data_IF_795767143494
#
_entry.id   IF_795767143494
#
_cell.length_a   1.000
_cell.length_b   1.000
_cell.length_c   1.000
_cell.angle_alpha   90.00
_cell.angle_beta   90.00
_cell.angle_gamma   90.00
#
_symmetry.space_group_name_H-M   'P 1'
#
loop_
_entity.id
_entity.type
_entity.pdbx_description
1 polymer ?
#
# COMPACT_ATOMS: atom_id res chain seq x y z
N UNK A 1 -5.11 8.48 27.36
CA UNK A 1 -4.40 9.21 26.11
C UNK A 1 -5.30 9.02 24.92
N UNK A 2 -5.87 10.10 24.14
CA UNK A 2 -6.24 9.73 22.88
C UNK A 2 -5.48 9.60 21.87
N UNK A 3 -6.04 8.17 20.82
CA UNK A 3 -4.92 7.75 20.51
C UNK A 3 -4.60 8.11 18.97
N UNK A 4 -5.88 9.14 18.59
CA UNK A 4 -5.87 10.15 17.54
C UNK A 4 -4.63 10.80 17.93
N UNK A 5 -3.74 11.06 16.80
CA UNK A 5 -2.99 12.81 16.54
C UNK A 5 -3.39 13.94 16.38
N UNK A 6 -4.42 13.30 15.09
CA UNK A 6 -4.98 14.87 14.55
C UNK A 6 -6.10 15.73 15.72
N UNK A 7 -5.21 16.87 16.24
CA UNK A 7 -6.21 18.15 17.16
C UNK A 7 -6.64 18.74 16.52
N UNK A 8 -8.39 18.17 16.87
CA UNK A 8 -9.74 19.02 16.47
C UNK A 8 -10.24 19.93 17.29
N UNK A 9 -9.59 20.32 18.47
CA UNK A 9 -9.69 21.50 19.22
C UNK A 9 -9.28 22.74 19.27
N UNK A 10 -9.25 23.04 17.36
CA UNK A 10 -8.86 24.55 16.65
C UNK A 10 -9.96 24.78 15.89
N UNK A 11 -9.74 25.76 15.59
CA UNK A 11 -10.87 26.31 14.24
C UNK A 11 -10.53 25.18 12.95
N UNK A 12 -11.40 24.93 12.15
CA UNK A 12 -13.13 25.47 12.55
C UNK A 12 -13.70 24.41 13.29
N UNK A 13 -13.64 23.47 14.12
CA UNK A 13 -14.02 22.12 14.43
C UNK A 13 -14.08 22.17 15.87
N UNK A 14 -13.15 23.02 16.92
CA UNK A 14 -13.39 23.37 18.03
C UNK A 14 -14.39 21.80 19.24
N UNK A 15 -13.65 21.07 18.83
CA UNK A 15 -14.09 20.24 19.44
C UNK A 15 -13.35 19.62 21.05
N UNK A 16 -13.81 20.01 22.16
CA UNK A 16 -13.33 20.59 23.46
C UNK A 16 -13.29 18.80 24.05
N UNK A 17 -13.87 18.00 23.30
CA UNK A 17 -13.58 16.87 24.53
C UNK A 17 -12.71 16.34 25.21
N UNK A 18 -12.45 15.99 26.53
CA UNK A 18 -11.62 15.75 27.58
C UNK A 18 -12.18 14.45 28.44
N UNK A 19 -11.26 13.29 27.89
CA UNK A 19 -12.12 12.33 28.76
C UNK A 19 -11.59 12.32 29.98
N UNK A 20 -11.05 13.71 31.05
CA UNK A 20 -10.78 13.66 32.26
C UNK A 20 -11.81 14.21 32.98
N UNK A 21 -13.01 15.16 31.69
CA UNK A 21 -14.23 15.32 32.32
C UNK A 21 -15.44 14.26 32.80
N UNK A 22 -15.07 13.22 32.43
CA UNK A 22 -16.13 12.45 32.47
C UNK A 22 -17.53 12.04 32.07
N UNK A 23 -17.29 13.28 31.04
CA UNK A 23 -18.88 14.08 30.12
C UNK A 23 -19.22 12.32 29.71
N UNK A 24 -19.93 11.91 29.56
CA UNK A 24 -20.63 10.57 28.66
C UNK A 24 -21.71 10.50 27.71
N UNK A 25 -22.45 11.60 27.55
CA UNK A 25 -23.48 12.14 26.77
C UNK A 25 -23.44 13.76 26.90
N UNK A 26 -23.63 14.09 25.68
CA UNK A 26 -24.07 15.49 25.03
C UNK A 26 -25.75 15.69 25.40
N UNK A 27 -26.16 16.52 26.12
CA UNK A 27 -27.79 16.35 26.22
C UNK A 27 -28.27 18.11 25.74
N UNK A 28 -28.75 17.46 24.87
CA UNK A 28 -29.46 18.83 23.89
C UNK A 28 -31.14 19.45 24.73
N UNK A 29 -30.99 20.79 24.76
CA UNK A 29 -31.74 21.03 25.52
C UNK A 29 -33.16 21.76 24.34
N UNK A 30 -34.52 21.92 24.41
CA UNK A 30 -35.31 23.00 23.83
C UNK A 30 -35.35 23.99 23.42
N UNK A 31 -35.40 25.02 22.67
CA UNK A 31 -34.99 26.07 22.47
C UNK A 31 -33.79 26.82 22.64
N UNK A 32 -32.58 25.88 22.86
CA UNK A 32 -31.33 26.48 22.92
C UNK A 32 -30.58 25.75 21.47
N UNK A 33 -30.22 26.60 20.54
CA UNK A 33 -29.14 26.52 19.18
C UNK A 33 -28.33 25.36 19.59
N UNK A 34 -28.32 24.06 18.59
CA UNK A 34 -26.93 23.05 18.79
C UNK A 34 -25.75 23.91 17.42
N UNK A 35 -24.82 23.84 18.36
CA UNK A 35 -23.56 24.23 17.44
C UNK A 35 -22.70 22.58 17.34
N UNK A 36 -22.05 23.26 16.45
CA UNK A 36 -21.48 22.24 15.26
C UNK A 36 -20.17 21.24 16.42
N UNK A 37 -19.63 22.34 17.61
CA UNK A 37 -18.39 21.57 18.49
C UNK A 37 -19.61 20.87 19.28
N UNK A 38 -20.59 20.13 19.13
CA UNK A 38 -21.77 19.88 20.00
C UNK A 38 -21.81 18.41 19.68
N UNK A 39 -21.89 18.17 18.12
CA UNK A 39 -22.38 17.28 17.17
C UNK A 39 -20.90 16.91 17.51
N UNK A 40 -19.54 17.36 16.83
CA UNK A 40 -18.19 16.81 17.19
C UNK A 40 -17.87 15.96 18.29
N UNK A 41 -18.42 16.76 19.27
CA UNK A 41 -18.00 16.37 20.48
C UNK A 41 -18.50 14.66 21.19
N UNK A 42 -19.79 14.62 20.65
CA UNK A 42 -20.51 13.63 20.75
C UNK A 42 -20.31 12.18 20.12
N UNK A 43 -19.16 12.67 18.67
CA UNK A 43 -18.37 11.65 18.38
C UNK A 43 -17.60 10.82 18.79
N UNK A 44 -16.74 12.15 19.22
CA UNK A 44 -15.45 11.75 20.27
C UNK A 44 -15.93 11.39 21.55
N UNK A 45 -16.93 11.28 21.91
CA UNK A 45 -17.51 10.37 23.22
C UNK A 45 -17.55 9.26 22.98
N UNK A 46 -18.30 9.12 21.74
CA UNK A 46 -18.69 7.79 21.37
C UNK A 46 -17.50 6.94 20.87
N UNK A 47 -16.30 7.53 19.93
CA UNK A 47 -15.11 7.15 19.84
C UNK A 47 -14.43 6.53 21.32
N UNK A 48 -14.28 7.57 21.99
CA UNK A 48 -13.27 7.12 23.14
C UNK A 48 -13.89 5.93 23.89
N UNK A 49 -15.36 5.69 23.96
CA UNK A 49 -15.94 4.69 24.33
C UNK A 49 -15.41 3.19 23.58
N UNK A 50 -15.18 3.48 21.92
CA UNK A 50 -15.12 2.18 21.54
C UNK A 50 -13.48 1.85 21.73
N UNK A 51 -12.97 2.90 21.60
CA UNK A 51 -11.18 2.91 21.87
C UNK A 51 -10.91 2.08 22.99
N UNK A 52 -11.60 2.38 24.14
CA UNK A 52 -11.50 1.82 25.71
C UNK A 52 -12.18 0.14 25.46
N UNK A 53 -13.06 -0.21 24.81
CA UNK A 53 -13.62 -1.59 24.54
C UNK A 53 -12.61 -1.78 23.53
N UNK A 54 -12.23 -1.73 22.72
CA UNK A 54 -11.22 -2.56 21.49
C UNK A 54 -9.71 -2.63 22.16
N UNK A 55 -9.36 -1.55 22.82
CA UNK A 55 -8.42 -1.44 23.70
C UNK A 55 -7.89 -2.81 25.20
N UNK A 56 -9.18 -3.15 24.86
CA UNK A 56 -9.11 -4.23 26.36
C UNK A 56 -9.51 -5.60 25.83
N UNK A 57 -9.71 -5.71 24.74
CA UNK A 57 -10.01 -7.04 23.70
C UNK A 57 -8.31 -7.36 22.98
N UNK A 58 -8.39 -5.95 22.42
CA UNK A 58 -7.03 -5.87 21.41
C UNK A 58 -5.87 -5.36 21.62
N UNK A 59 -4.96 -5.40 21.02
CA UNK A 59 -3.65 -5.16 20.98
C UNK A 59 -3.37 -4.02 19.85
N UNK A 60 -2.59 -3.19 20.14
CA UNK A 60 -2.11 -2.33 19.01
C UNK A 60 -1.74 -3.47 18.02
N UNK A 61 -2.31 -3.14 16.80
CA UNK A 61 -1.74 -3.53 15.53
C UNK A 61 -2.48 -5.01 15.10
N UNK A 62 -3.25 -5.45 16.11
CA UNK A 62 -3.81 -6.87 16.44
C UNK A 62 -4.34 -6.88 15.52
N UNK A 63 -4.83 -8.24 14.28
CA UNK A 63 -5.68 -8.72 13.27
C UNK A 63 -7.23 -8.88 14.11
N UNK A 64 -8.21 -8.16 14.06
CA UNK A 64 -9.87 -8.32 13.86
C UNK A 64 -10.51 -8.94 12.99
N UNK A 65 -10.35 -8.49 11.75
CA UNK A 65 -10.92 -9.65 10.56
C UNK A 65 -9.41 -9.87 9.87
N UNK A 66 -9.55 -11.16 9.71
CA UNK A 66 -7.95 -12.29 9.05
C UNK A 66 -7.90 -11.65 7.41
N UNK A 67 -6.63 -10.74 8.12
CA UNK A 67 -5.94 -10.28 6.94
C UNK A 67 -4.68 -11.21 7.37
N UNK A 68 -4.09 -12.07 6.16
CA UNK A 68 -2.29 -12.83 6.73
C UNK A 68 -1.55 -12.14 6.15
N UNK A 69 -0.50 -11.74 7.25
CA UNK A 69 1.11 -11.58 7.02
C UNK A 69 1.77 -13.08 6.54
N UNK A 70 2.70 -12.57 6.01
CA UNK A 70 3.97 -13.64 5.12
C UNK A 70 5.35 -13.05 5.41
N UNK A 71 6.03 -13.37 5.47
CA UNK A 71 7.28 -13.05 5.02
C UNK A 71 8.08 -14.30 4.47
N UNK A 72 8.73 -13.49 2.88
CA UNK A 72 9.33 -14.35 2.02
C UNK A 72 10.78 -13.77 1.91
N UNK A 73 11.56 -15.08 2.50
CA UNK A 73 13.39 -14.75 2.22
C UNK A 73 13.69 -14.82 0.71
N UNK A 74 12.58 -15.50 -0.25
CA UNK A 74 12.96 -15.95 -1.35
C UNK A 74 12.07 -14.90 -2.26
N UNK A 75 12.00 -13.95 -2.45
CA UNK A 75 11.44 -13.10 -3.74
C UNK A 75 12.56 -12.83 -4.83
N UNK A 76 12.10 -13.57 -5.39
CA UNK A 76 12.92 -13.84 -6.82
C UNK A 76 12.41 -12.57 -7.76
N UNK A 77 13.53 -11.89 -7.77
CA UNK A 77 13.58 -11.46 -9.17
C UNK A 77 14.56 -11.45 -10.31
N UNK A 78 14.16 -10.85 -11.73
CA UNK A 78 15.08 -10.41 -12.92
C UNK A 78 14.92 -9.05 -13.35
N UNK A 79 16.54 -8.64 -12.88
CA UNK A 79 16.87 -7.19 -13.76
C UNK A 79 17.29 -7.23 -15.61
N UNK A 80 16.47 -6.43 -15.58
CA UNK A 80 16.33 -6.30 -17.13
C UNK A 80 17.40 -5.19 -17.96
N UNK A 81 17.76 -5.01 -19.01
CA UNK A 81 18.35 -3.75 -19.85
C UNK A 81 17.18 -2.56 -19.52
N UNK A 82 17.51 -1.58 -19.06
CA UNK A 82 16.72 -0.34 -18.72
C UNK A 82 16.55 0.24 -20.83
N UNK A 83 16.84 -0.16 -21.80
CA UNK A 83 15.91 -0.01 -23.16
C UNK A 83 15.78 -1.15 -23.81
N UNK A 84 14.85 -0.88 -24.64
CA UNK A 84 14.82 -2.43 -25.60
C UNK A 84 14.24 -1.46 -26.77
N UNK A 85 15.15 -1.79 -27.85
CA UNK A 85 14.66 -1.41 -29.41
C UNK A 85 15.07 0.34 -29.18
N UNK A 86 15.44 0.85 -28.87
CA UNK A 86 15.68 2.43 -28.11
C UNK A 86 14.59 2.95 -27.07
N UNK A 87 13.47 2.07 -26.72
CA UNK A 87 12.54 2.32 -26.11
C UNK A 87 13.19 2.34 -24.75
N UNK A 88 13.15 3.07 -23.57
CA UNK A 88 12.96 2.92 -22.05
C UNK A 88 12.09 2.10 -21.98
N UNK A 89 12.10 0.90 -21.57
CA UNK A 89 11.09 0.01 -20.83
C UNK A 89 10.49 0.32 -19.37
N UNK A 90 11.04 1.28 -18.66
CA UNK A 90 10.43 2.17 -17.56
C UNK A 90 9.18 2.73 -18.02
N UNK A 91 8.84 3.09 -19.01
CA UNK A 91 7.57 3.63 -19.34
C UNK A 91 6.58 2.73 -20.51
N UNK A 92 6.52 1.22 -20.11
CA UNK A 92 5.93 0.55 -20.08
C UNK A 92 5.89 -0.77 -18.89
N UNK A 93 6.78 -0.99 -17.72
CA UNK A 93 7.03 -1.81 -16.92
C UNK A 93 5.80 -2.18 -16.23
N UNK A 94 4.69 -0.85 -15.78
CA UNK A 94 3.12 -0.97 -14.71
C UNK A 94 2.78 -2.01 -15.72
N UNK A 95 2.90 -1.90 -17.08
CA UNK A 95 1.61 -3.07 -17.50
C UNK A 95 2.21 -4.47 -17.64
N UNK A 96 3.28 -4.64 -16.84
CA UNK A 96 3.76 -6.43 -16.93
C UNK A 96 2.98 -6.68 -14.82
N UNK A 97 2.72 -6.03 -14.63
CA UNK A 97 2.21 -6.35 -12.76
C UNK A 97 1.17 -7.32 -13.17
N UNK A 98 1.33 -8.50 -12.75
CA UNK A 98 0.15 -9.45 -12.94
C UNK A 98 0.38 -10.31 -14.28
N UNK A 99 1.07 -9.96 -15.40
CA UNK A 99 1.29 -10.54 -16.41
C UNK A 99 1.97 -11.83 -16.27
N UNK A 100 1.99 -13.05 -17.08
CA UNK A 100 2.97 -13.83 -17.57
C UNK A 100 4.17 -13.63 -18.31
N UNK A 101 5.06 -13.44 -17.96
CA UNK A 101 6.24 -13.38 -18.91
C UNK A 101 7.05 -14.85 -19.00
N UNK A 102 7.73 -14.73 -20.08
CA UNK A 102 8.60 -16.41 -20.68
C UNK A 102 9.98 -15.72 -21.37
N UNK A 103 10.98 -16.53 -20.87
CA UNK A 103 12.41 -16.54 -21.27
C UNK A 103 12.43 -17.20 -22.76
N UNK A 104 12.83 -16.44 -23.51
CA UNK A 104 12.91 -17.35 -24.67
C UNK A 104 14.36 -18.15 -24.56
N UNK A 105 15.11 -18.16 -24.58
CA UNK A 105 16.27 -19.14 -23.96
C UNK A 105 15.86 -20.30 -22.97
N UNK A 106 15.64 -19.83 -22.13
CA UNK A 106 15.16 -20.60 -20.41
C UNK A 106 13.79 -21.61 -20.57
N UNK A 107 13.27 -20.78 -21.47
CA UNK A 107 11.68 -21.70 -21.63
C UNK A 107 10.71 -21.24 -20.15
N UNK A 108 11.88 -20.61 -19.47
CA UNK A 108 10.91 -20.82 -17.70
C UNK A 108 9.82 -19.85 -18.02
N UNK A 109 8.63 -19.59 -17.25
CA UNK A 109 7.86 -18.62 -17.09
C UNK A 109 7.71 -18.20 -15.92
N UNK A 110 7.17 -17.01 -15.66
CA UNK A 110 6.62 -16.32 -14.09
C UNK A 110 5.61 -15.53 -14.51
N UNK A 111 5.30 -14.84 -13.40
CA UNK A 111 4.18 -13.88 -13.17
C UNK A 111 5.02 -13.05 -12.33
N UNK A 112 4.72 -11.54 -13.10
CA UNK A 112 5.15 -10.60 -12.17
C UNK A 112 4.44 -10.04 -10.98
N UNK A 113 4.71 -9.88 -9.57
CA UNK A 113 4.81 -9.44 -8.80
C UNK A 113 4.52 -7.95 -8.83
N UNK A 114 6.00 -7.76 -8.56
CA UNK A 114 5.99 -5.93 -8.97
C UNK A 114 7.31 -5.14 -9.76
N UNK A 115 7.08 -3.84 -10.02
CA UNK A 115 8.38 -3.36 -10.84
C UNK A 115 8.95 -2.63 -10.13
N UNK A 116 10.21 -2.78 -9.86
CA UNK A 116 11.30 -1.55 -9.37
C UNK A 116 11.87 -0.48 -10.43
N UNK A 117 12.03 0.51 -10.32
CA UNK A 117 12.30 1.41 -11.53
C UNK A 117 13.86 1.25 -11.36
N UNK A 118 14.51 1.64 -12.66
CA UNK A 118 15.92 1.69 -12.38
C UNK A 118 16.78 2.79 -11.45
N UNK A 119 15.64 3.81 -10.93
CA UNK A 119 16.24 4.96 -10.02
C UNK A 119 16.01 5.22 -8.94
N UNK A 120 14.64 3.56 -8.57
CA UNK A 120 14.73 2.90 -6.93
C UNK A 120 15.53 1.44 -6.42
N UNK A 121 15.99 1.31 -8.03
CA UNK A 121 17.05 -0.03 -7.96
C UNK A 121 18.72 0.38 -7.12
N UNK A 122 18.98 -0.18 -6.17
CA UNK A 122 20.37 -0.05 -5.60
C UNK A 122 21.36 -0.86 -6.94
N UNK A 123 21.04 -1.20 -7.85
CA UNK A 123 21.86 -1.71 -8.61
C UNK A 123 21.58 -0.85 -10.27
N UNK A 124 20.79 -0.07 -9.91
CA UNK A 124 20.23 0.91 -10.76
C UNK A 124 19.91 0.29 -12.35
N UNK A 125 19.45 -1.27 -12.27
CA UNK A 125 18.35 -1.88 -13.77
C UNK A 125 17.42 -1.45 -13.40
N UNK A 126 16.07 -1.54 -14.07
CA UNK A 126 14.84 -2.06 -13.88
C UNK A 126 14.60 -3.18 -13.62
N UNK A 127 14.15 -3.81 -12.55
CA UNK A 127 14.15 -5.20 -11.90
C UNK A 127 12.62 -5.40 -11.76
N UNK A 128 12.14 -6.69 -12.00
CA UNK A 128 10.65 -7.43 -11.77
C UNK A 128 10.63 -8.17 -10.58
N UNK A 129 10.10 -8.10 -10.19
CA UNK A 129 9.77 -9.12 -9.18
C UNK A 129 8.73 -10.29 -9.16
N UNK A 130 9.06 -11.42 -9.53
CA UNK A 130 8.25 -12.21 -9.72
C UNK A 130 8.04 -13.84 -9.16
N UNK A 131 6.84 -14.50 -9.35
CA UNK A 131 6.32 -15.84 -9.01
C UNK A 131 7.03 -17.07 -10.17
N UNK A 132 8.19 -17.58 -9.78
CA UNK A 132 8.11 -18.71 -10.89
C UNK A 132 7.04 -19.93 -11.38
N UNK A 133 6.50 -20.38 -12.52
CA UNK A 133 5.41 -21.00 -12.33
C UNK A 133 5.67 -22.17 -12.37
N UNK A 134 7.21 -22.30 -13.46
CA UNK A 134 7.79 -24.00 -14.09
C UNK A 134 8.94 -23.66 -14.27
N UNK A 135 9.62 -24.74 -14.38
CA UNK A 135 11.35 -24.61 -14.54
C UNK A 135 11.26 -25.06 -16.64
N UNK A 136 12.24 -25.00 -16.46
CA UNK A 136 12.64 -25.11 -18.28
C UNK A 136 11.77 -26.73 -18.73
N UNK A 137 11.33 -26.32 -19.84
CA UNK A 137 11.14 -27.82 -20.31
C UNK A 137 12.15 -28.97 -21.20
N UNK A 138 13.28 -28.13 -20.67
CA UNK A 138 14.32 -29.74 -21.26
C UNK A 138 14.87 -30.17 -19.91
N UNK A 139 14.54 -30.92 -18.87
CA UNK A 139 15.10 -31.71 -18.30
C UNK A 139 15.20 -30.58 -16.59
N UNK A 140 13.85 -30.09 -17.21
CA UNK A 140 13.71 -29.12 -15.82
C UNK A 140 15.57 -28.35 -15.30
N UNK A 141 16.58 -28.26 -16.35
CA UNK A 141 17.79 -27.86 -16.06
C UNK A 141 17.89 -26.64 -15.80
N UNK A 142 16.91 -25.57 -16.33
CA UNK A 142 17.28 -24.52 -15.84
C UNK A 142 15.75 -23.82 -15.01
N UNK A 143 15.81 -23.44 -14.23
CA UNK A 143 14.97 -22.84 -12.82
C UNK A 143 14.34 -21.50 -12.83
N UNK A 144 15.83 -20.91 -13.05
CA UNK A 144 15.51 -18.96 -13.57
C UNK A 144 15.27 -18.90 -14.82
N UNK A 145 15.46 -17.46 -14.96
CA UNK A 145 15.45 -16.53 -16.33
C UNK A 145 17.53 -16.66 -16.36
N UNK A 146 17.52 -17.29 -18.12
CA UNK A 146 18.65 -16.58 -18.49
C UNK A 146 19.66 -15.64 -18.38
N UNK A 147 20.98 -15.05 -18.30
CA UNK A 147 21.24 -13.74 -18.73
C UNK A 147 21.37 -13.43 -20.05
N UNK A 148 21.17 -12.54 -20.07
CA UNK A 148 20.83 -11.93 -21.69
C UNK A 148 19.88 -12.30 -22.51
N UNK A 149 18.78 -12.98 -21.88
CA UNK A 149 17.65 -13.58 -22.71
C UNK A 149 16.74 -12.50 -22.78
N UNK A 150 15.98 -12.77 -24.42
CA UNK A 150 14.77 -11.73 -24.26
C UNK A 150 13.53 -12.61 -23.39
N UNK A 151 12.81 -11.51 -23.10
CA UNK A 151 11.69 -11.89 -22.13
C UNK A 151 10.40 -11.67 -22.94
N UNK A 152 9.59 -12.31 -23.04
CA UNK A 152 7.73 -11.72 -23.78
C UNK A 152 6.84 -12.12 -22.68
N UNK A 153 6.13 -11.64 -23.14
CA UNK A 153 4.70 -11.16 -22.10
C UNK A 153 3.41 -11.82 -23.03
N UNK A 154 2.50 -12.51 -22.45
CA UNK A 154 1.74 -12.99 -22.90
C UNK A 154 0.38 -12.03 -22.90
N UNK A 155 0.46 -10.97 -22.90
CA UNK A 155 -0.80 -9.87 -22.89
C UNK A 155 0.03 -8.68 -23.89
N UNK A 156 -0.33 -7.63 -25.02
CA UNK A 156 -0.29 -6.51 -25.90
C UNK A 156 -0.14 -5.80 -24.51
N UNK A 157 1.03 -5.25 -24.82
CA UNK A 157 1.81 -3.82 -24.38
C UNK A 157 1.42 -2.46 -25.02
N UNK A 158 1.30 -1.47 -24.48
CA UNK A 158 1.50 -0.27 -25.02
C UNK A 158 2.81 0.66 -24.67
N UNK A 159 3.52 0.53 -25.97
CA UNK A 159 4.41 1.58 -25.40
C UNK A 159 4.47 2.72 -24.78
N UNK A 160 3.57 3.41 -25.76
CA UNK A 160 2.85 4.94 -25.06
C UNK A 160 3.88 5.96 -25.97
N UNK A 161 5.35 5.15 -26.39
CA UNK A 161 6.40 6.48 -27.41
C UNK A 161 6.24 5.98 -28.60
N UNK A 162 6.14 7.56 -29.18
CA UNK A 162 6.15 7.85 -30.86
C UNK A 162 4.59 6.98 -31.59
N UNK A 163 3.46 7.53 -31.13
CA UNK A 163 1.97 7.05 -32.01
C UNK A 163 1.60 5.85 -31.40
N UNK A 164 1.31 5.34 -30.74
CA UNK A 164 0.82 3.85 -30.66
C UNK A 164 1.59 2.96 -30.77
N UNK A 165 2.94 3.05 -30.78
CA UNK A 165 2.86 1.70 -30.83
C UNK A 165 3.06 0.75 -29.66
N UNK A 166 2.31 -0.85 -29.90
CA UNK A 166 2.39 -2.01 -29.45
C UNK A 166 2.83 -3.21 -28.97
N UNK A 167 3.40 -3.37 -28.21
CA UNK A 167 4.17 -4.84 -28.38
C UNK A 167 3.20 -5.86 -28.33
N UNK A 168 2.85 -6.77 -29.26
CA UNK A 168 1.94 -7.64 -29.37
C UNK A 168 2.64 -8.91 -28.26
N UNK A 169 1.44 -10.07 -27.86
CA UNK A 169 1.19 -10.71 -27.46
C UNK A 169 2.24 -12.01 -27.76
N UNK A 170 3.19 -12.53 -27.26
CA UNK A 170 4.43 -13.54 -27.37
C UNK A 170 5.48 -12.75 -27.91
N UNK A 171 5.45 -10.88 -28.17
CA UNK A 171 6.84 -10.86 -28.75
C UNK A 171 7.43 -10.00 -27.73
N UNK A 172 8.35 -10.18 -28.30
CA UNK A 172 9.78 -9.70 -27.00
C UNK A 172 9.32 -8.99 -26.24
N UNK A 173 9.62 -7.63 -25.15
CA UNK A 173 9.96 -6.84 -24.74
C UNK A 173 10.59 -6.15 -23.95
N UNK A 174 11.88 -7.05 -23.71
CA UNK A 174 12.75 -6.60 -22.64
C UNK A 174 14.05 -7.84 -22.75
N UNK A 175 15.51 -7.14 -22.82
CA UNK A 175 16.41 -7.86 -22.06
C UNK A 175 16.65 -8.06 -21.09
N UNK A 176 16.67 -9.47 -20.55
CA UNK A 176 17.51 -9.77 -19.26
C UNK A 176 19.04 -9.33 -18.90
N UNK A 177 19.67 -8.69 -18.50
CA UNK A 177 20.96 -8.05 -18.22
C UNK A 177 22.10 -8.97 -18.66
N UNK A 178 23.29 -9.13 -19.05
CA UNK A 178 24.31 -9.99 -19.70
C UNK A 178 24.82 -10.94 -18.59
N UNK A 179 24.96 -10.28 -17.00
CA UNK A 179 25.17 -11.26 -16.06
C UNK A 179 24.64 -10.81 -14.75
N UNK A 180 24.24 -11.97 -14.16
CA UNK A 180 23.58 -11.79 -13.17
C UNK A 180 22.29 -11.35 -12.73
N UNK A 181 21.62 -12.12 -14.12
CA UNK A 181 19.84 -11.30 -14.09
C UNK A 181 19.29 -11.79 -13.35
N UNK A 182 19.33 -12.68 -12.69
CA UNK A 182 18.23 -13.54 -11.83
C UNK A 182 18.72 -13.29 -10.54
N UNK A 183 18.35 -12.97 -9.51
CA UNK A 183 18.19 -12.58 -7.76
C UNK A 183 17.14 -12.35 -7.41
N UNK A 184 17.60 -12.67 -5.85
CA UNK A 184 16.30 -13.29 -4.66
C UNK A 184 16.40 -11.93 -3.95
N UNK A 185 15.55 -11.30 -3.53
CA UNK A 185 15.33 -10.31 -2.22
C UNK A 185 14.34 -10.99 -1.33
N UNK A 186 14.05 -10.15 -0.47
CA UNK A 186 13.01 -10.20 0.28
C UNK A 186 11.81 -9.17 0.79
N UNK A 187 10.89 -10.10 1.33
CA UNK A 187 9.78 -9.42 1.47
C UNK A 187 8.70 -9.45 2.26
N UNK A 188 7.67 -8.39 2.86
CA UNK A 188 6.82 -8.87 4.08
C UNK A 188 5.70 -8.35 3.29
N UNK A 189 4.52 -9.13 3.54
CA UNK A 189 3.62 -9.01 2.80
C UNK A 189 2.13 -9.02 3.56
N UNK A 190 1.10 -8.43 3.36
CA UNK A 190 -0.10 -8.27 4.07
C UNK A 190 -1.42 -8.42 3.22
N UNK A 191 -2.17 -9.36 3.48
CA UNK A 191 -3.58 -9.39 3.06
C UNK A 191 -4.72 -8.73 3.25
N UNK A 192 -5.37 -8.31 2.68
CA UNK A 192 -6.98 -7.63 2.75
C UNK A 192 -7.36 -7.73 4.49
N UNK A 193 -7.64 -7.16 5.10
CA UNK A 193 -8.59 -7.15 6.58
C UNK A 193 -8.32 -5.91 7.31
N UNK A 194 -9.34 -6.38 9.04
CA UNK A 194 -9.40 -4.84 9.34
C UNK A 194 -7.98 -5.30 10.98
N UNK A 195 -7.74 -4.14 11.27
CA UNK A 195 -6.23 -3.82 12.15
C UNK A 195 -7.04 -3.23 13.25
N UNK A 196 -6.56 -3.64 14.54
CA UNK A 196 -7.06 -2.18 15.88
C UNK A 196 -5.64 -1.10 15.68
N UNK A 197 -6.15 -0.08 14.90
CA UNK A 197 -4.92 0.61 14.90
C UNK A 197 -5.52 2.32 15.43
N UNK A 198 -4.47 2.70 16.78
CA UNK A 198 -4.75 3.77 17.38
C UNK A 198 -6.48 3.71 17.68
N UNK A 199 -6.66 3.19 18.71
CA UNK A 199 -8.74 3.14 18.97
C UNK A 199 -9.27 2.78 17.92
N UNK A 200 -9.12 3.03 16.42
CA UNK A 200 -9.71 2.37 15.50
C UNK A 200 -9.71 0.79 14.88
N UNK A 201 -10.85 0.60 14.68
CA UNK A 201 -10.98 -0.54 13.28
C UNK A 201 -10.72 -0.01 11.79
N UNK A 202 -9.27 -0.47 11.45
CA UNK A 202 -9.10 0.40 10.39
C UNK A 202 -8.61 -0.77 9.04
N UNK A 203 -9.22 -0.88 8.22
CA UNK A 203 -9.26 -1.17 6.58
C UNK A 203 -7.59 -1.17 6.84
N UNK A 204 -7.20 -2.82 5.85
CA UNK A 204 -6.03 -2.77 5.31
C UNK A 204 -5.99 -3.58 3.99
N UNK A 205 -5.51 -2.93 3.17
CA UNK A 205 -5.51 -4.08 1.43
C UNK A 205 -4.10 -4.56 1.47
N UNK A 206 -4.09 -5.65 0.73
CA UNK A 206 -3.31 -6.46 0.26
C UNK A 206 -1.87 -5.28 -0.38
N UNK A 207 -1.14 -6.24 0.19
CA UNK A 207 0.22 -4.71 -0.12
C UNK A 207 1.61 -5.92 -0.01
N UNK A 208 2.16 -5.49 -0.79
CA UNK A 208 3.42 -6.07 -0.49
C UNK A 208 4.69 -5.49 -0.55
N UNK A 209 5.37 -5.48 0.41
CA UNK A 209 6.37 -4.45 1.43
C UNK A 209 8.18 -5.36 0.56
N UNK A 210 8.68 -4.77 0.15
CA UNK A 210 10.14 -5.02 -0.17
C UNK A 210 11.13 -4.66 1.12
N UNK A 211 11.89 -5.68 1.65
CA UNK A 211 12.27 -5.36 2.66
C UNK A 211 13.97 -5.04 2.22
N UNK A 212 14.88 -6.01 1.33
CA UNK A 212 15.79 -6.24 0.77
C UNK A 212 16.06 -6.49 -0.94
N UNK A 213 16.27 -5.45 -1.58
CA UNK A 213 16.33 -5.70 -3.15
C UNK A 213 16.77 -7.14 -3.62
N UNK A 214 18.02 -7.40 -2.74
CA UNK A 214 18.97 -8.72 -3.44
C UNK A 214 19.71 -9.43 -2.52
N UNK A 215 19.01 -9.54 -1.08
CA UNK A 215 18.94 -10.16 -0.04
C UNK A 215 18.28 -10.73 0.72
N UNK A 216 18.39 -11.63 0.67
CA UNK A 216 18.05 -12.81 1.91
C UNK A 216 17.93 -12.88 3.43
N UNK A 217 18.26 -11.91 3.86
CA UNK A 217 18.70 -11.53 5.28
C UNK A 217 18.11 -10.24 6.01
N UNK A 218 16.83 -9.80 5.48
CA UNK A 218 16.66 -8.33 6.13
C UNK A 218 16.92 -8.33 7.60
N UNK A 219 16.81 -7.22 8.38
CA UNK A 219 16.81 -6.41 9.72
C UNK A 219 16.07 -5.49 9.68
N UNK A 220 14.90 -5.58 10.14
CA UNK A 220 14.00 -4.31 9.48
C UNK A 220 12.81 -4.74 11.01
N UNK A 221 12.30 -3.91 11.41
CA UNK A 221 11.03 -3.60 11.86
C UNK A 221 9.73 -3.60 11.36
N UNK A 222 8.59 -4.22 10.83
CA UNK A 222 7.70 -4.34 10.03
C UNK A 222 6.40 -3.74 10.39
N UNK A 223 5.46 -3.03 10.16
CA UNK A 223 4.32 -2.24 10.79
C UNK A 223 3.83 -1.55 9.82
N UNK A 224 2.65 -0.77 10.35
CA UNK A 224 1.75 -0.24 9.10
C UNK A 224 2.34 0.93 9.74
N UNK A 225 2.43 2.02 8.85
CA UNK A 225 2.55 3.24 8.85
C UNK A 225 1.25 4.16 8.89
N UNK A 226 0.86 4.94 10.08
CA UNK A 226 -0.50 5.18 10.08
C UNK A 226 -0.81 6.75 9.67
N UNK A 227 -1.69 7.14 8.54
CA UNK A 227 -1.58 8.36 8.19
C UNK A 227 -2.71 8.61 8.76
N UNK A 228 -3.22 10.24 9.19
CA UNK A 228 -4.40 10.76 9.51
C UNK A 228 -4.34 12.25 8.76
N UNK A 229 -5.56 12.60 8.08
CA UNK A 229 -6.26 13.40 6.94
C UNK A 229 -6.97 13.83 7.64
N UNK A 230 -7.67 15.12 7.83
CA UNK A 230 -8.84 15.60 7.33
C UNK A 230 -8.94 16.43 5.98
N UNK A 231 -10.26 14.98 5.29
CA UNK A 231 -10.64 15.43 3.73
C UNK A 231 -11.90 16.10 3.78
N UNK A 232 -11.88 17.24 3.35
CA UNK A 232 -13.17 18.23 2.64
C UNK A 232 -13.39 18.24 1.53
N UNK A 233 -14.65 18.91 1.39
CA UNK A 233 -15.52 18.73 -0.18
C UNK A 233 -14.43 19.14 -1.56
N UNK A 234 -13.51 20.15 -1.16
CA UNK A 234 -12.29 20.20 -2.56
C UNK A 234 -11.51 19.54 -2.92
N UNK A 235 -11.20 18.95 -1.80
CA UNK A 235 -10.50 17.09 -1.54
C UNK A 235 -11.23 16.32 -2.43
N UNK A 236 -12.16 16.07 -2.40
CA UNK A 236 -13.46 15.09 -2.35
C UNK A 236 -14.85 15.68 -2.62
N UNK A 237 -15.11 15.66 -4.10
CA UNK A 237 -16.59 16.01 -4.17
C UNK A 237 -17.97 15.24 -3.83
N UNK A 238 -17.47 14.52 -3.13
CA UNK A 238 -18.85 13.42 -2.86
C UNK A 238 -19.25 13.37 -1.84
N UNK A 239 -18.46 14.62 -1.23
CA UNK A 239 -19.00 14.89 0.41
C UNK A 239 -19.32 16.26 -0.14
N UNK A 240 -20.42 17.32 -1.33
CA UNK A 240 -21.19 17.94 -1.75
C UNK A 240 -22.64 17.37 -1.45
N UNK A 241 -23.36 18.13 -1.35
CA UNK A 241 -24.53 18.00 -0.95
C UNK A 241 -25.16 17.23 -1.97
N UNK A 242 -25.65 16.42 -2.07
CA UNK A 242 -26.41 15.27 -3.21
C UNK A 242 -28.16 15.31 -3.63
N UNK A 243 -28.50 16.22 -2.78
CA UNK A 243 -29.93 16.19 -2.70
C UNK A 243 -30.41 16.83 -4.42
N UNK A 244 -30.17 16.41 -5.79
CA UNK A 244 -30.70 16.70 -6.70
C UNK A 244 -31.93 17.53 -6.66
N UNK A 245 -32.16 18.84 -7.34
CA UNK A 245 -33.49 19.58 -7.63
C UNK A 245 -33.95 20.29 -6.12
N UNK A 246 -33.02 20.08 -5.46
CA UNK A 246 -33.31 21.52 -3.98
C UNK A 246 -32.07 22.68 -4.69
N UNK A 247 -32.13 23.67 -3.91
CA UNK A 247 -31.37 24.67 -3.33
C UNK A 247 -29.61 24.38 -3.11
N UNK A 248 -29.71 23.49 -1.85
CA UNK A 248 -28.86 23.19 -1.50
C UNK A 248 -27.50 21.99 -2.17
N UNK A 249 -28.33 21.55 -3.67
CA UNK A 249 -27.82 20.53 -4.31
C UNK A 249 -25.61 21.03 -4.45
N UNK A 250 -24.96 20.48 -4.67
CA UNK A 250 -23.58 20.83 -4.65
C UNK A 250 -22.94 21.89 -3.34
N UNK A 251 -23.85 22.13 -2.28
CA UNK A 251 -22.92 22.59 -1.36
C UNK A 251 -22.09 22.07 -0.49
N UNK A 252 -21.07 22.44 -0.23
CA UNK A 252 -19.76 21.48 0.42
C UNK A 252 -20.25 21.18 1.42
N UNK A 253 -20.41 20.04 1.83
CA UNK A 253 -20.51 19.12 3.15
C UNK A 253 -19.66 19.16 4.31
N UNK A 254 -19.69 18.49 5.44
CA UNK A 254 -18.92 18.65 6.49
C UNK A 254 -17.16 17.96 5.98
N UNK A 255 -16.40 18.21 6.87
CA UNK A 255 -15.26 17.41 6.65
C UNK A 255 -14.88 15.79 7.33
N UNK A 256 -14.12 15.29 6.99
CA UNK A 256 -13.84 13.98 7.35
C UNK A 256 -12.63 13.76 8.06
N UNK A 257 -12.63 12.87 8.71
CA UNK A 257 -11.02 12.69 9.62
C UNK A 257 -11.35 10.91 8.78
N UNK A 258 -10.04 10.78 8.15
CA UNK A 258 -9.71 9.81 7.53
C UNK A 258 -8.26 9.31 8.13
N UNK A 259 -8.32 8.03 8.22
CA UNK A 259 -7.05 7.02 9.08
C UNK A 259 -6.88 5.86 8.05
N UNK A 260 -5.48 6.38 7.74
CA UNK A 260 -5.17 4.95 6.35
C UNK A 260 -3.90 4.88 6.71
N UNK A 261 -3.96 3.16 6.02
CA UNK A 261 -2.59 2.37 6.74
C UNK A 261 -1.95 2.10 5.93
N UNK A 262 -0.39 2.19 5.59
CA UNK A 262 -0.23 1.22 4.72
C UNK A 262 1.34 0.26 5.47
N UNK A 263 2.10 -0.47 4.46
CA UNK A 263 3.11 -1.10 5.18
C UNK A 263 4.45 -0.50 5.23
N UNK A 264 5.50 -0.51 6.20
CA UNK A 264 6.41 0.50 5.78
C UNK A 264 7.46 -0.83 6.84
N UNK A 265 8.38 -0.49 6.48
CA UNK A 265 9.95 -0.94 7.25
C UNK A 265 10.71 0.29 8.02
N UNK A 266 10.81 -0.09 9.37
CA UNK A 266 12.16 0.54 9.82
C UNK A 266 13.75 -0.11 10.45
N UNK A 267 14.61 0.29 10.08
CA UNK A 267 15.76 -0.15 11.11
C UNK A 267 15.40 -0.09 12.75
N UNK A 268 16.22 -1.42 13.35
CA UNK A 268 15.67 -1.76 14.22
C UNK A 268 16.26 -0.64 15.57
N UNK A 269 17.21 -0.22 14.90
CA UNK A 269 17.37 1.23 15.89
C UNK A 269 16.49 2.31 15.57
N UNK A 270 15.58 2.58 15.05
CA UNK A 270 14.71 3.66 14.80
C UNK A 270 13.36 2.87 15.75
N UNK A 271 13.02 3.88 17.33
CA UNK A 271 12.21 3.49 17.93
C UNK A 271 10.93 4.76 17.70
N UNK A 272 11.02 5.68 16.78
CA UNK A 272 9.86 7.09 16.93
C UNK A 272 9.25 5.49 16.04
N UNK A 273 7.89 5.71 17.36
CA UNK A 273 6.66 5.03 16.55
C UNK A 273 5.89 5.79 17.05
N UNK A 274 5.44 7.39 16.64
CA UNK A 274 4.49 8.05 16.52
C UNK A 274 3.38 7.95 15.37
N UNK A 275 3.53 7.54 14.33
CA UNK A 275 3.05 7.31 13.16
C UNK A 275 3.20 5.72 12.95
N UNK A 276 3.55 5.24 13.59
CA UNK A 276 4.28 3.33 13.15
C UNK A 276 3.63 2.65 14.18
N UNK A 277 3.01 1.39 13.99
CA UNK A 277 2.82 0.60 14.18
C UNK A 277 3.35 -1.07 14.07
N UNK A 278 4.12 -1.14 14.94
CA UNK A 278 5.01 -2.81 14.66
C UNK A 278 4.07 -3.72 14.43
N UNK A 279 4.04 -4.56 13.47
CA UNK A 279 3.85 -5.74 13.28
C UNK A 279 4.58 -7.41 13.57
N UNK A 280 5.45 -7.16 12.77
CA UNK A 280 6.48 -8.25 13.31
C UNK A 280 8.12 -7.35 13.48
N UNK A 281 8.98 -8.01 13.88
CA UNK A 281 10.59 -7.84 13.59
C UNK A 281 10.98 -8.87 12.86
N UNK A 282 11.88 -8.64 11.59
CA UNK A 282 12.13 -9.58 10.91
C UNK A 282 13.75 -9.47 10.68
#
# INVERSE_FOLDING_TARGET
IMSQQTNLNVAPYFDDFDSANDFHKVLFKPGYPVQARELTTLQSILQNQIERFGQHFFKEGAKVIPGNTGYSQLYYCVQLQNTYLGVPVAAYAEQLVGTKITGELSGVSAVVDKVLLPEDSERGNLTLYINYLNSSTTNNSTQTFSDGESLTCNQVISSGLLGNSTIAAGAPFANAIASDASATGSAFQIQEGVYFVRGYFVNVQTETLLLDQYGTSPNYRVGLQVTEEIVNADADETLNDNSQGFNNYSAPGADRLKISVSLFKKPLTDYNDDQFVELSII
#
